data_IF_632653297087
#
_entry.id   IF_632653297087
#
_cell.length_a   1.000
_cell.length_b   1.000
_cell.length_c   1.000
_cell.angle_alpha   90.00
_cell.angle_beta   90.00
_cell.angle_gamma   90.00
#
_symmetry.space_group_name_H-M   'P 1'
#
loop_
_entity.id
_entity.type
_entity.pdbx_description
1 polymer ?
#
# COMPACT_ATOMS: atom_id res chain seq x y z
N UNK A 1 30.12 13.22 13.41
CA UNK A 1 29.10 12.03 13.88
C UNK A 1 28.48 11.89 12.52
N UNK A 2 29.32 10.65 11.53
CA UNK A 2 28.45 10.17 10.70
C UNK A 2 27.29 9.73 11.02
N UNK A 3 26.27 10.18 10.21
CA UNK A 3 25.37 9.82 10.14
C UNK A 3 25.06 8.42 9.34
N UNK A 4 24.63 7.30 10.19
CA UNK A 4 24.72 6.11 9.26
C UNK A 4 23.16 6.25 8.90
N UNK A 5 22.66 6.66 7.96
CA UNK A 5 21.62 6.45 7.04
C UNK A 5 21.45 4.98 6.40
N UNK A 6 20.55 4.31 7.58
CA UNK A 6 20.54 3.33 7.02
C UNK A 6 19.24 2.74 6.14
N UNK A 7 20.43 2.77 5.19
CA UNK A 7 19.01 2.32 4.19
C UNK A 7 18.86 1.17 4.15
N UNK A 8 17.52 0.94 4.30
CA UNK A 8 16.98 -0.21 4.27
C UNK A 8 16.89 -0.59 2.80
N UNK A 9 17.45 -1.92 2.45
CA UNK A 9 17.26 -2.52 1.62
C UNK A 9 15.96 -2.98 0.51
N UNK A 10 16.28 -2.15 -0.54
CA UNK A 10 14.53 -2.26 -0.93
C UNK A 10 13.76 -3.50 -0.68
N UNK A 11 14.01 -4.07 -0.38
CA UNK A 11 13.30 -5.45 0.01
C UNK A 11 12.55 -5.04 0.86
N UNK A 12 13.21 -4.62 2.26
CA UNK A 12 12.63 -3.51 3.56
C UNK A 12 11.84 -2.67 3.16
N UNK A 13 12.23 -1.81 2.51
CA UNK A 13 10.94 -0.52 1.95
C UNK A 13 9.70 -0.89 1.34
N UNK A 14 9.61 -2.68 0.45
CA UNK A 14 8.57 -3.37 0.19
C UNK A 14 7.85 -3.89 1.21
N UNK A 15 8.58 -4.05 2.46
CA UNK A 15 8.06 -5.30 3.10
C UNK A 15 6.95 -3.78 3.86
N UNK A 16 7.90 -2.68 4.24
CA UNK A 16 7.29 -1.83 4.74
C UNK A 16 5.71 -0.99 4.26
N UNK A 17 5.68 -0.94 3.23
CA UNK A 17 5.32 -0.59 2.19
C UNK A 17 4.06 -1.78 2.28
N UNK A 18 4.23 -2.72 1.84
CA UNK A 18 3.16 -3.75 1.78
C UNK A 18 2.52 -3.80 3.40
N UNK A 19 2.81 -4.21 4.16
CA UNK A 19 2.26 -3.94 5.80
C UNK A 19 1.50 -2.49 6.07
N UNK A 20 2.00 -1.21 5.25
CA UNK A 20 1.57 -0.20 6.23
C UNK A 20 -0.13 -0.45 4.83
N UNK A 21 -0.04 -0.94 3.39
CA UNK A 21 -0.84 -1.26 2.33
C UNK A 21 -2.14 -1.72 3.44
N UNK A 22 -1.62 -2.91 3.98
CA UNK A 22 -2.25 -4.25 4.48
C UNK A 22 -3.11 -3.25 5.54
N UNK A 23 -2.74 -2.72 6.49
CA UNK A 23 -3.28 -1.70 8.20
C UNK A 23 -4.23 -1.08 7.48
N UNK A 24 -4.02 -0.34 6.78
CA UNK A 24 -4.87 1.03 5.59
C UNK A 24 -6.49 0.04 5.20
N UNK A 25 -5.72 -1.41 4.55
CA UNK A 25 -7.18 -1.60 4.05
C UNK A 25 -7.99 -2.55 4.99
N UNK A 26 -7.50 -2.61 6.00
CA UNK A 26 -7.66 -3.41 7.34
C UNK A 26 -8.66 -2.68 7.86
N UNK A 27 -8.57 -1.37 8.08
CA UNK A 27 -8.90 -0.20 8.37
C UNK A 27 -9.85 0.28 8.14
N UNK A 28 -10.10 -0.26 6.79
CA UNK A 28 -11.28 0.11 5.86
C UNK A 28 -12.15 -1.01 5.93
N UNK A 29 -11.63 -2.33 6.26
CA UNK A 29 -13.00 -3.19 6.37
C UNK A 29 -12.48 -4.04 5.47
N UNK A 30 -11.10 -3.96 4.61
CA UNK A 30 -11.25 -4.84 3.32
C UNK A 30 -9.87 -5.71 3.24
N UNK A 31 -10.41 -7.29 3.65
CA UNK A 31 -9.31 -8.13 3.45
C UNK A 31 -9.25 -8.57 2.48
N UNK A 32 -7.55 -8.29 2.24
CA UNK A 32 -6.71 -8.59 0.92
C UNK A 32 -6.78 -10.81 1.55
N UNK A 33 -7.27 -11.68 0.89
CA UNK A 33 -6.75 -12.72 1.03
C UNK A 33 -5.33 -12.94 0.70
N UNK A 34 -4.88 -12.74 -1.01
CA UNK A 34 -3.26 -12.61 -1.26
C UNK A 34 -3.30 -11.05 -1.26
N UNK A 35 -1.50 -10.60 -0.52
CA UNK A 35 -0.89 -9.53 -0.59
C UNK A 35 0.59 -9.84 -0.35
N UNK A 36 1.47 -10.13 -1.30
CA UNK A 36 2.26 -10.76 -1.31
C UNK A 36 3.68 -9.60 -1.87
N UNK A 37 5.09 -9.73 -1.77
CA UNK A 37 5.57 -9.00 -2.71
C UNK A 37 6.29 -9.91 -3.70
N UNK A 38 6.41 -9.19 -5.29
CA UNK A 38 7.09 -10.43 -6.06
C UNK A 38 8.05 -9.78 -6.71
N UNK A 39 9.11 -10.38 -6.19
CA UNK A 39 10.68 -10.42 -6.42
C UNK A 39 11.11 -10.72 -7.80
N UNK A 40 10.46 -10.31 -8.72
CA UNK A 40 10.64 -10.51 -10.01
C UNK A 40 11.95 -9.51 -10.83
N UNK A 41 11.86 -8.23 -9.89
CA UNK A 41 12.70 -7.25 -10.01
C UNK A 41 13.70 -7.10 -8.77
N UNK A 42 14.92 -7.51 -8.77
CA UNK A 42 15.73 -7.81 -7.28
C UNK A 42 15.86 -6.03 -6.78
N UNK A 43 15.75 -5.17 -7.46
CA UNK A 43 16.09 -4.01 -7.25
C UNK A 43 15.09 -2.75 -7.07
N UNK A 44 13.42 -3.72 -7.89
CA UNK A 44 12.54 -3.30 -7.48
C UNK A 44 11.20 -4.14 -7.14
N UNK A 45 10.87 -4.67 -5.94
CA UNK A 45 10.17 -5.67 -5.53
C UNK A 45 8.88 -4.78 -5.76
N UNK A 46 8.09 -5.88 -6.14
CA UNK A 46 6.67 -5.25 -6.81
C UNK A 46 5.58 -5.61 -5.10
N UNK A 47 4.53 -5.09 -4.99
CA UNK A 47 3.51 -5.76 -4.71
C UNK A 47 2.59 -6.15 -4.94
N UNK A 48 1.75 -7.43 -4.92
CA UNK A 48 1.41 -7.94 -5.57
C UNK A 48 -0.22 -8.31 -4.91
N UNK A 49 -1.41 -7.86 -5.61
CA UNK A 49 -2.39 -7.71 -4.78
C UNK A 49 -3.61 -9.01 -6.21
N UNK A 50 -3.25 -10.24 -5.16
CA UNK A 50 -3.73 -11.18 -5.83
C UNK A 50 -5.65 -11.34 -6.26
N UNK A 51 -6.08 -12.10 -6.53
CA UNK A 51 -7.43 -12.39 -6.79
C UNK A 51 -8.19 -12.03 -5.48
N UNK A 52 -9.17 -11.13 -5.53
CA UNK A 52 -10.79 -10.76 -4.80
C UNK A 52 -11.21 -10.86 -5.23
N UNK A 53 -12.39 -10.87 -4.03
CA UNK A 53 -13.93 -10.58 -4.72
C UNK A 53 -14.53 -9.67 -5.38
N UNK A 54 -15.55 -9.21 -5.96
CA UNK A 54 -16.15 -8.17 -6.61
C UNK A 54 -16.32 -7.51 -5.59
N UNK A 55 -16.49 -7.33 -4.55
CA UNK A 55 -17.24 -6.45 -3.44
C UNK A 55 -15.73 -5.70 -2.71
N UNK A 56 -14.87 -6.88 -2.32
CA UNK A 56 -13.78 -6.50 -2.02
C UNK A 56 -13.25 -4.84 -2.80
N UNK A 57 -13.27 -5.79 -4.51
CA UNK A 57 -12.73 -4.28 -5.64
C UNK A 57 -13.02 -3.67 -5.29
N UNK A 58 -14.55 -3.70 -5.34
CA UNK A 58 -15.25 -2.17 -5.00
C UNK A 58 -15.17 -1.72 -4.20
N UNK A 59 -15.36 -2.35 -2.57
CA UNK A 59 -14.52 -1.36 -1.49
C UNK A 59 -13.30 -0.89 -1.60
N UNK A 60 -12.15 -1.59 -2.30
CA UNK A 60 -11.33 -1.05 -2.53
C UNK A 60 -11.29 0.32 -3.09
N UNK A 61 -12.23 0.52 -4.60
CA UNK A 61 -12.27 1.13 -5.67
C UNK A 61 -12.66 2.59 -5.01
N UNK A 62 -13.75 2.10 -3.98
CA UNK A 62 -14.60 3.69 -3.29
C UNK A 62 -13.15 4.44 -2.36
N UNK A 63 -12.75 2.91 -1.60
CA UNK A 63 -11.21 3.47 -0.95
C UNK A 63 -10.45 4.68 -1.55
N UNK A 64 -9.78 4.17 -2.80
CA UNK A 64 -8.84 5.27 -3.50
C UNK A 64 -9.56 6.11 -3.78
N UNK A 65 -11.26 6.06 -4.27
CA UNK A 65 -11.44 7.21 -4.75
C UNK A 65 -11.85 8.45 -3.28
N UNK A 66 -12.09 7.55 -2.19
CA UNK A 66 -11.94 8.32 -1.03
C UNK A 66 -11.15 9.73 -0.59
N UNK A 67 -9.42 9.11 -1.15
CA UNK A 67 -8.41 10.43 -0.59
C UNK A 67 -8.68 11.26 -2.12
N UNK A 68 -9.22 11.13 -3.16
CA UNK A 68 -9.22 12.26 -4.43
C UNK A 68 -10.23 13.77 -3.64
N UNK A 69 -11.63 13.34 -2.95
CA UNK A 69 -12.24 14.26 -2.43
C UNK A 69 -11.99 14.91 -0.94
N UNK A 70 -10.72 14.91 -0.66
CA UNK A 70 -10.32 16.12 0.22
C UNK A 70 -9.20 16.83 0.41
N UNK A 71 -8.80 17.74 -0.45
CA UNK A 71 -8.11 19.11 -0.42
C UNK A 71 -8.15 20.10 -1.26
N UNK A 72 -9.21 20.50 -1.83
CA UNK A 72 -9.52 21.25 -2.55
C UNK A 72 -10.56 23.03 -1.73
N UNK A 73 -9.73 22.81 -0.42
CA UNK A 73 -10.67 23.81 0.29
C UNK A 73 -9.39 24.90 0.89
N UNK A 74 -8.84 25.24 -0.03
CA UNK A 74 -8.03 26.43 0.41
C UNK A 74 -8.95 27.70 0.55
N UNK A 75 -9.25 27.72 1.69
CA UNK A 75 -8.82 28.89 2.39
C UNK A 75 -8.66 30.37 1.66
N UNK A 76 -9.75 31.22 1.99
CA UNK A 76 -9.65 32.75 2.30
C UNK A 76 -10.63 33.75 1.84
#
# INVERSE_FOLDING_TARGET
MEEVVLTNSPRQDAECAMRELRVALEARGIAFPVVRLHTCVPDAPLVELGRVRPETARALARALVGELSGDDRVRG
#
